data_IF_291618482238
#
_entry.id   IF_291618482238
#
_cell.length_a   1.000
_cell.length_b   1.000
_cell.length_c   1.000
_cell.angle_alpha   90.00
_cell.angle_beta   90.00
_cell.angle_gamma   90.00
#
_symmetry.space_group_name_H-M   'P 1'
#
loop_
_entity.id
_entity.type
_entity.pdbx_description
1 polymer ?
#
# COMPACT_ATOMS: atom_id res chain seq x y z
N UNK A 1 -6.24 15.17 5.48
CA UNK A 1 -6.24 14.26 6.33
C UNK A 1 -7.57 12.98 6.00
N UNK A 2 -7.43 11.59 6.72
CA UNK A 2 -8.04 10.41 6.63
C UNK A 2 -8.96 10.53 7.77
N UNK A 3 -10.33 9.80 7.77
CA UNK A 3 -10.69 8.83 8.32
C UNK A 3 -10.51 7.64 8.59
N UNK A 4 -10.00 7.39 10.12
CA UNK A 4 -9.71 5.37 10.16
C UNK A 4 -10.63 4.66 9.67
N UNK A 5 -10.81 3.43 9.43
CA UNK A 5 -11.86 2.37 8.84
C UNK A 5 -13.27 2.32 9.60
N UNK A 6 -13.37 2.20 11.30
CA UNK A 6 -14.31 2.52 12.19
C UNK A 6 -14.29 4.03 12.79
N UNK A 7 -13.53 4.60 12.08
CA UNK A 7 -14.36 6.31 11.99
C UNK A 7 -14.08 7.21 13.22
N UNK A 8 -12.97 6.02 14.18
CA UNK A 8 -12.96 6.88 15.62
C UNK A 8 -11.37 7.51 15.56
N UNK A 9 -11.37 7.56 14.91
CA UNK A 9 -9.77 8.72 14.48
C UNK A 9 -9.63 9.04 13.43
N UNK A 10 -8.64 10.36 13.21
CA UNK A 10 -8.42 11.40 12.46
C UNK A 10 -6.61 10.98 11.74
N UNK A 11 -6.11 10.43 10.97
CA UNK A 11 -4.96 10.43 10.50
C UNK A 11 -4.71 12.05 9.86
N UNK A 12 -3.52 12.91 9.93
CA UNK A 12 -3.22 13.95 9.30
C UNK A 12 -1.67 14.47 9.23
N UNK A 13 -1.23 15.00 8.37
CA UNK A 13 -0.02 15.40 8.58
C UNK A 13 0.07 17.00 9.01
N UNK A 14 1.30 16.36 9.68
CA UNK A 14 1.56 18.00 10.53
C UNK A 14 2.91 18.32 10.11
N UNK A 15 3.42 19.73 10.12
CA UNK A 15 4.27 20.77 9.51
C UNK A 15 4.82 19.99 8.11
N UNK A 16 4.46 19.16 7.50
CA UNK A 16 4.14 18.78 5.90
C UNK A 16 5.24 17.10 5.97
N UNK A 17 5.70 16.91 6.82
CA UNK A 17 6.09 15.73 7.10
C UNK A 17 6.27 14.47 8.25
N UNK A 18 5.30 14.64 9.30
CA UNK A 18 4.88 14.24 10.26
C UNK A 18 3.40 13.01 10.17
N UNK A 19 3.46 12.59 10.09
CA UNK A 19 1.91 11.46 10.19
C UNK A 19 1.39 11.76 11.32
N UNK A 20 0.58 12.19 12.16
CA UNK A 20 -0.20 12.61 12.99
C UNK A 20 -1.23 11.51 13.05
N UNK A 21 -2.06 11.06 14.10
CA UNK A 21 -3.31 10.31 14.63
C UNK A 21 -4.22 11.04 15.93
N UNK A 22 -5.34 11.66 15.81
CA UNK A 22 -6.06 12.10 16.70
C UNK A 22 -7.13 11.21 16.71
N UNK A 23 -7.24 10.55 18.38
CA UNK A 23 -8.61 9.87 18.53
C UNK A 23 -9.85 11.26 19.21
N UNK A 24 -10.45 10.93 18.12
CA UNK A 24 -11.62 11.79 18.13
C UNK A 24 -12.91 12.01 19.96
N UNK A 25 -12.66 10.74 20.07
CA UNK A 25 -13.06 10.38 21.65
C UNK A 25 -12.80 11.40 22.85
N UNK A 26 -11.03 10.72 22.93
CA UNK A 26 -10.69 11.61 23.78
C UNK A 26 -9.62 12.48 23.44
N UNK A 27 -9.64 13.41 21.84
CA UNK A 27 -9.22 14.30 21.84
C UNK A 27 -7.00 13.98 22.06
N UNK A 28 -6.76 13.03 22.32
CA UNK A 28 -5.27 12.87 22.09
C UNK A 28 -4.84 12.77 20.94
N UNK A 29 -3.43 13.55 20.75
CA UNK A 29 -2.82 13.27 19.46
C UNK A 29 -1.69 12.21 19.59
N UNK A 30 -1.29 11.47 18.51
CA UNK A 30 0.07 10.36 18.92
C UNK A 30 0.82 10.78 17.29
N UNK A 31 2.03 10.56 17.70
CA UNK A 31 2.77 10.57 16.47
C UNK A 31 3.17 9.38 16.00
N UNK A 32 2.87 9.00 14.48
CA UNK A 32 3.27 7.66 13.59
C UNK A 32 4.88 8.23 13.41
N UNK A 33 5.11 9.13 12.18
CA UNK A 33 6.22 9.25 11.93
C UNK A 33 6.86 10.48 12.93
N UNK A 34 8.37 10.74 12.98
CA UNK A 34 9.04 11.89 13.19
C UNK A 34 9.49 12.85 12.80
N UNK A 35 8.85 12.85 11.06
CA UNK A 35 9.67 13.62 9.97
C UNK A 35 11.01 13.65 9.50
N UNK A 36 11.67 12.49 10.02
CA UNK A 36 12.84 12.38 9.49
C UNK A 36 12.87 11.78 8.18
N UNK A 37 11.56 11.81 7.59
CA UNK A 37 11.52 10.75 6.41
C UNK A 37 11.07 11.21 5.13
N UNK A 38 10.89 12.47 5.49
CA UNK A 38 10.12 13.39 4.05
C UNK A 38 10.58 14.62 4.30
N UNK A 39 10.73 15.73 3.14
CA UNK A 39 11.11 16.84 3.50
C UNK A 39 10.01 18.12 4.10
N UNK A 40 10.68 18.85 5.00
CA UNK A 40 10.09 19.29 5.86
C UNK A 40 9.41 21.13 4.82
N UNK A 41 9.92 20.92 3.33
CA UNK A 41 9.61 22.02 2.44
C UNK A 41 8.70 21.39 1.54
N UNK A 42 7.62 21.72 0.49
CA UNK A 42 7.05 21.33 -0.39
C UNK A 42 5.77 20.60 0.15
N UNK A 43 5.04 19.83 -0.45
CA UNK A 43 3.97 19.19 0.17
C UNK A 43 3.75 18.41 0.78
N UNK A 44 2.88 17.64 1.58
CA UNK A 44 2.83 16.48 2.53
C UNK A 44 3.52 14.97 1.23
N UNK A 45 2.69 13.81 1.70
CA UNK A 45 3.60 13.06 0.96
C UNK A 45 2.21 11.95 1.16
N UNK A 46 1.38 10.70 0.14
CA UNK A 46 0.93 9.98 0.19
C UNK A 46 0.73 9.02 1.55
N UNK A 47 -0.59 8.72 2.27
CA UNK A 47 -0.43 7.68 3.46
C UNK A 47 -1.66 7.19 2.96
N UNK A 48 -1.89 5.63 3.19
CA UNK A 48 -3.56 5.00 4.09
C UNK A 48 -3.64 4.38 4.98
N UNK A 49 -5.04 4.36 5.51
CA UNK A 49 -5.04 3.34 6.23
C UNK A 49 -5.10 1.47 6.18
N UNK A 50 -4.67 0.71 6.81
CA UNK A 50 -5.33 -0.45 6.50
C UNK A 50 -6.31 -0.77 6.98
N UNK A 51 -7.17 -1.86 6.33
CA UNK A 51 -8.37 -1.79 6.48
C UNK A 51 -8.74 -2.34 7.89
N UNK A 52 -8.30 -2.92 8.50
CA UNK A 52 -8.45 -3.29 9.81
C UNK A 52 -7.57 -2.19 11.26
N UNK A 53 -6.93 -0.69 10.47
CA UNK A 53 -6.87 -0.14 11.12
C UNK A 53 -5.41 -0.20 11.91
N UNK A 54 -5.12 -0.55 11.88
CA UNK A 54 -3.97 -1.27 13.34
C UNK A 54 -2.50 -0.56 11.88
N UNK A 55 -2.37 -0.47 10.38
CA UNK A 55 -1.05 -0.27 9.81
C UNK A 55 -1.72 0.76 9.08
N UNK A 56 -0.54 1.72 8.69
CA UNK A 56 -0.46 2.95 7.87
C UNK A 56 0.70 2.44 6.46
N UNK A 57 0.31 2.13 5.26
CA UNK A 57 1.03 2.02 4.31
C UNK A 57 1.02 3.73 3.85
N UNK A 58 2.78 3.99 3.69
CA UNK A 58 3.18 5.90 2.80
C UNK A 58 4.39 5.83 2.18
N UNK A 59 4.19 6.65 1.61
CA UNK A 59 5.70 7.60 0.44
C UNK A 59 6.36 7.81 1.87
N UNK A 60 7.70 7.25 1.53
CA UNK A 60 8.77 7.67 2.39
C UNK A 60 10.11 7.68 2.05
N UNK A 61 11.05 8.65 2.30
CA UNK A 61 12.37 8.30 1.70
C UNK A 61 13.30 7.65 2.84
N UNK A 62 13.76 6.57 2.25
CA UNK A 62 14.11 5.82 3.01
C UNK A 62 15.63 5.41 2.18
N UNK A 63 16.99 5.17 3.32
CA UNK A 63 18.13 4.71 3.12
C UNK A 63 19.11 5.98 2.99
N UNK A 64 18.26 7.49 3.18
CA UNK A 64 18.38 8.65 2.51
C UNK A 64 18.53 8.76 1.27
N UNK A 65 18.17 8.26 0.17
CA UNK A 65 17.85 8.07 -0.77
C UNK A 65 17.37 9.35 -1.54
N UNK A 66 17.54 10.15 -0.60
CA UNK A 66 16.61 11.55 -1.38
C UNK A 66 17.14 11.98 -2.50
N UNK A 67 16.42 12.02 -3.64
CA UNK A 67 14.65 12.33 -3.67
C UNK A 67 13.80 11.39 -4.05
N UNK A 68 14.69 10.23 -3.93
CA UNK A 68 13.93 8.87 -4.70
C UNK A 68 13.13 8.19 -3.24
N UNK A 69 11.80 8.06 -3.28
CA UNK A 69 10.63 7.54 -2.20
C UNK A 69 11.03 6.19 -2.36
N UNK A 70 10.20 5.19 -1.66
CA UNK A 70 9.90 4.27 -1.55
C UNK A 70 8.58 4.17 -0.77
N UNK A 71 8.09 2.58 -0.91
CA UNK A 71 6.42 2.33 -0.28
C UNK A 71 6.75 1.63 1.26
N UNK A 72 6.35 2.21 2.09
CA UNK A 72 6.78 2.33 3.43
C UNK A 72 5.38 1.60 3.92
N UNK A 73 5.59 0.93 5.42
CA UNK A 73 4.54 0.07 5.62
C UNK A 73 4.74 0.58 7.40
N UNK A 74 3.95 1.20 8.69
CA UNK A 74 3.72 1.64 9.65
C UNK A 74 2.94 1.32 10.73
N UNK A 75 3.43 0.71 12.06
CA UNK A 75 2.13 0.15 12.68
C UNK A 75 1.31 2.00 13.04
N UNK A 76 0.00 1.72 13.15
CA UNK A 76 -0.78 2.89 13.51
C UNK A 76 -0.75 3.28 14.91
N UNK A 77 -0.14 2.19 15.84
CA UNK A 77 -0.08 2.53 17.54
C UNK A 77 1.45 3.72 17.20
N UNK A 78 2.10 4.19 16.60
CA UNK A 78 3.39 4.87 16.82
C UNK A 78 4.30 4.50 17.19
N UNK A 79 4.96 3.38 17.42
CA UNK A 79 5.91 2.85 18.28
C UNK A 79 6.72 2.04 17.36
N UNK A 80 6.63 2.05 16.05
CA UNK A 80 7.45 1.03 15.27
C UNK A 80 8.24 1.50 13.84
N UNK A 81 8.98 1.10 13.64
CA UNK A 81 10.19 1.84 12.51
C UNK A 81 8.85 1.35 11.15
N UNK A 82 9.99 2.49 10.04
CA UNK A 82 9.12 2.15 9.43
C UNK A 82 9.85 0.77 8.22
N UNK A 83 8.76 0.12 8.22
CA UNK A 83 9.60 -0.88 7.26
C UNK A 83 9.37 -0.60 5.72
N UNK A 84 10.66 -0.54 5.07
CA UNK A 84 10.67 -0.37 3.76
C UNK A 84 10.17 -1.64 3.31
N UNK A 85 8.82 -1.51 1.67
CA UNK A 85 8.34 -2.27 1.26
C UNK A 85 9.18 -3.00 -0.17
N UNK A 86 9.45 -1.87 -0.75
CA UNK A 86 10.07 -1.40 -2.21
C UNK A 86 11.55 -1.53 -2.40
N UNK A 87 12.45 -1.05 -1.30
CA UNK A 87 13.62 -0.69 -1.35
C UNK A 87 14.65 -0.42 -2.70
N UNK A 88 13.64 0.12 -3.32
CA UNK A 88 14.55 0.67 -4.60
C UNK A 88 14.89 1.84 -5.10
N UNK A 89 15.87 2.16 -5.70
CA UNK A 89 16.17 3.29 -6.15
C UNK A 89 15.98 3.59 -7.21
N UNK A 90 14.56 3.82 -7.32
CA UNK A 90 13.39 4.27 -8.30
C UNK A 90 12.34 5.42 -7.55
N UNK A 91 11.92 6.47 -7.52
CA UNK A 91 10.45 6.75 -7.26
C UNK A 91 9.76 5.93 -7.32
N UNK A 92 8.61 5.97 -5.89
CA UNK A 92 7.33 4.90 -6.20
C UNK A 92 6.53 5.57 -5.06
N UNK A 93 5.47 5.92 -5.69
CA UNK A 93 4.37 6.53 -4.76
C UNK A 93 2.67 6.10 -4.64
N UNK A 94 2.26 6.91 -4.54
CA UNK A 94 0.67 6.82 -3.94
C UNK A 94 0.11 5.37 -3.62
N UNK A 95 0.44 5.08 -2.67
CA UNK A 95 0.59 3.69 -1.93
C UNK A 95 -0.84 3.67 -1.46
N UNK A 96 -1.77 2.55 -1.81
CA UNK A 96 -3.15 1.95 -0.71
C UNK A 96 -3.47 0.86 -0.84
N UNK A 97 -3.94 0.34 0.37
CA UNK A 97 -4.18 -0.87 1.00
C UNK A 97 -5.68 -1.66 -0.42
N UNK A 98 -4.93 -2.43 -0.76
CA UNK A 98 -6.44 -3.64 -1.63
C UNK A 98 -5.95 -4.77 -1.39
N UNK A 99 -7.49 -5.82 -1.92
CA UNK A 99 -7.33 -7.07 -2.13
C UNK A 99 -7.60 -7.39 -0.25
N UNK A 100 -8.63 -6.85 0.05
CA UNK A 100 -9.29 -7.05 1.57
C UNK A 100 -7.54 -6.63 2.58
N UNK A 101 -7.20 -5.89 2.06
CA UNK A 101 -5.65 -5.52 2.98
C UNK A 101 -4.61 -6.56 2.63
N UNK A 102 -4.77 -7.50 1.95
CA UNK A 102 -3.26 -8.20 1.25
C UNK A 102 -2.42 -7.98 0.79
N UNK A 103 -2.87 -6.60 -0.10
CA UNK A 103 -1.53 -6.16 -0.78
C UNK A 103 -1.64 -4.46 -0.76
N UNK A 104 -0.91 -3.87 -1.15
CA UNK A 104 -0.69 -2.58 -1.02
C UNK A 104 -0.29 -2.76 -2.90
N UNK A 105 -1.51 -1.43 -3.49
CA UNK A 105 -1.02 -0.89 -5.28
C UNK A 105 -0.27 0.23 -5.39
N UNK A 106 0.72 0.52 -5.93
CA UNK A 106 1.39 1.63 -5.64
C UNK A 106 2.19 1.73 -6.91
N UNK A 107 2.29 3.10 -7.80
CA UNK A 107 3.24 3.35 -8.84
C UNK A 107 4.63 3.56 -9.02
N UNK A 108 5.80 3.35 -9.61
CA UNK A 108 7.24 3.10 -9.68
C UNK A 108 7.58 3.65 -10.81
N UNK A 109 8.41 4.48 -11.03
CA UNK A 109 9.09 4.74 -12.16
C UNK A 109 10.21 3.72 -12.94
N UNK A 110 10.40 2.86 -12.15
CA UNK A 110 11.29 1.72 -12.18
C UNK A 110 11.55 0.70 -13.65
N UNK A 111 10.39 0.63 -14.55
CA UNK A 111 10.37 0.00 -15.65
C UNK A 111 10.23 1.55 -16.89
N UNK A 112 9.79 2.52 -16.59
CA UNK A 112 9.30 3.22 -17.70
C UNK A 112 10.51 4.03 -18.22
N UNK A 113 10.65 4.69 -19.37
CA UNK A 113 11.45 5.49 -19.96
C UNK A 113 11.62 6.65 -19.24
N UNK A 114 12.75 6.79 -18.97
CA UNK A 114 13.26 8.56 -18.58
C UNK A 114 12.43 9.64 -19.68
N UNK A 115 12.08 10.53 -18.95
CA UNK A 115 11.70 11.49 -19.85
C UNK A 115 13.38 12.32 -19.90
N UNK A 116 13.20 13.81 -21.00
CA UNK A 116 14.55 14.39 -21.22
C UNK A 116 15.21 15.15 -19.93
N UNK A 117 16.52 15.39 -19.87
CA UNK A 117 16.74 16.16 -19.11
C UNK A 117 16.94 15.07 -17.66
N UNK A 118 16.72 14.00 -17.31
CA UNK A 118 16.44 13.05 -16.14
C UNK A 118 15.95 13.45 -15.47
N UNK A 119 14.73 14.54 -15.62
CA UNK A 119 13.74 14.74 -14.55
C UNK A 119 12.05 13.90 -14.80
N UNK A 120 12.03 12.83 -13.73
CA UNK A 120 10.84 12.13 -14.23
C UNK A 120 11.06 10.40 -15.11
N UNK A 121 9.50 9.71 -15.07
CA UNK A 121 10.34 8.69 -15.98
C UNK A 121 8.37 8.01 -16.58
N UNK A 122 8.01 7.61 -17.15
CA UNK A 122 6.56 6.79 -17.35
C UNK A 122 7.05 6.18 -16.10
N UNK A 123 5.72 5.58 -15.73
CA UNK A 123 4.89 4.93 -14.49
C UNK A 123 4.11 3.79 -14.81
N UNK A 124 4.48 2.78 -13.35
CA UNK A 124 4.01 1.67 -13.68
C UNK A 124 2.96 1.14 -12.23
N UNK A 125 1.87 0.62 -12.40
CA UNK A 125 1.33 0.00 -11.35
C UNK A 125 1.84 -0.87 -10.78
N UNK A 126 2.24 -1.01 -9.60
CA UNK A 126 2.21 -2.35 -8.63
C UNK A 126 1.85 -3.44 -7.89
N UNK A 127 1.68 -4.41 -7.50
CA UNK A 127 1.54 -4.66 -6.20
C UNK A 127 2.31 -5.28 -5.49
N UNK A 128 2.42 -5.17 -3.89
CA UNK A 128 3.57 -5.99 -3.14
C UNK A 128 1.97 -6.63 -2.36
N UNK A 129 2.83 -7.81 -2.10
CA UNK A 129 1.69 -8.52 -1.18
C UNK A 129 2.56 -8.59 0.04
N UNK A 130 1.40 -8.50 1.12
CA UNK A 130 1.84 -8.67 2.59
C UNK A 130 1.93 -10.20 2.89
N UNK A 131 1.25 -10.67 2.72
CA UNK A 131 1.48 -12.43 2.99
C UNK A 131 1.89 -13.34 1.37
N UNK A 132 2.24 -14.43 2.08
CA UNK A 132 2.62 -15.27 1.28
C UNK A 132 1.30 -16.13 0.04
N UNK A 133 0.33 -16.48 1.09
CA UNK A 133 -0.97 -17.27 0.77
C UNK A 133 -1.45 -16.59 -0.51
N UNK A 134 -1.74 -14.98 -0.35
CA UNK A 134 -2.24 -14.05 -1.17
C UNK A 134 -1.55 -14.11 -2.44
N UNK A 135 -0.09 -13.65 -2.31
CA UNK A 135 0.31 -13.84 -3.65
C UNK A 135 0.27 -15.29 -4.50
N UNK A 136 0.35 -16.63 -3.92
CA UNK A 136 0.44 -17.97 -4.32
C UNK A 136 -0.68 -17.71 -5.05
N UNK A 137 -2.43 -17.08 -4.11
CA UNK A 137 -3.55 -17.57 -5.05
C UNK A 137 -3.28 -16.63 -6.31
N UNK A 138 -2.83 -15.05 -6.29
CA UNK A 138 -2.93 -14.08 -7.58
C UNK A 138 -2.14 -14.74 -8.56
N UNK A 139 -0.63 -15.93 -8.09
CA UNK A 139 0.33 -16.20 -9.05
C UNK A 139 -0.66 -17.53 -9.72
N UNK A 140 -1.75 -18.51 -9.47
CA UNK A 140 -2.17 -18.90 -10.49
C UNK A 140 -2.76 -18.96 -11.29
N UNK A 141 -2.52 -19.86 -12.64
CA UNK A 141 -3.04 -19.67 -13.72
C UNK A 141 -4.87 -19.49 -14.15
N UNK A 142 -5.24 -19.35 -14.98
CA UNK A 142 -6.76 -19.13 -14.37
C UNK A 142 -7.42 -20.87 -14.43
N UNK A 143 -6.46 -21.57 -15.01
CA UNK A 143 -7.07 -23.27 -14.89
C UNK A 143 -6.99 -23.49 -13.20
N UNK A 144 -5.68 -23.29 -12.38
CA UNK A 144 -5.72 -23.68 -11.23
C UNK A 144 -6.59 -22.93 -10.55
N UNK A 145 -6.58 -21.63 -10.40
CA UNK A 145 -7.08 -20.70 -10.13
C UNK A 145 -9.36 -21.35 -9.73
N UNK A 146 -9.69 -21.87 -10.92
CA UNK A 146 -11.25 -22.63 -11.12
C UNK A 146 -10.62 -23.78 -9.85
N UNK A 147 -10.47 -24.51 -10.15
CA UNK A 147 -9.71 -25.81 -9.23
C UNK A 147 -9.74 -25.49 -7.86
N UNK A 148 -9.23 -24.42 -7.47
CA UNK A 148 -8.72 -23.82 -6.21
C UNK A 148 -10.29 -23.46 -5.43
N UNK A 149 -11.19 -22.60 -6.43
CA UNK A 149 -12.34 -22.53 -5.94
C UNK A 149 -13.26 -23.41 -5.74
N UNK A 150 -13.44 -24.03 -6.45
CA UNK A 150 -13.85 -25.59 -6.67
C UNK A 150 -13.97 -26.10 -5.30
N UNK A 151 -12.46 -26.26 -4.69
CA UNK A 151 -12.17 -27.18 -4.23
C UNK A 151 -12.34 -26.29 -2.63
N UNK A 152 -12.58 -25.23 -2.73
CA UNK A 152 -12.38 -24.24 -1.43
C UNK A 152 -13.96 -23.73 -1.15
N UNK A 153 -14.69 -23.88 -2.44
CA UNK A 153 -16.38 -23.59 -2.33
C UNK A 153 -16.91 -23.96 -1.08
N UNK A 154 -17.24 -24.95 -0.29
CA UNK A 154 -17.90 -25.13 1.28
C UNK A 154 -16.73 -24.44 2.15
N UNK A 155 -15.55 -23.96 2.16
CA UNK A 155 -15.11 -23.26 3.23
C UNK A 155 -15.53 -21.97 3.22
N UNK A 156 -16.15 -21.62 1.93
CA UNK A 156 -16.34 -20.12 1.92
C UNK A 156 -17.91 -20.04 2.21
N UNK A 157 -18.70 -20.93 2.15
CA UNK A 157 -20.13 -21.01 2.80
C UNK A 157 -19.97 -20.81 3.82
N UNK A 158 -19.23 -20.73 4.88
CA UNK A 158 -18.83 -21.03 6.71
C UNK A 158 -18.18 -19.98 6.52
N UNK A 159 -17.37 -18.87 6.07
CA UNK A 159 -16.69 -17.80 5.90
C UNK A 159 -17.83 -16.45 5.83
N UNK A 160 -18.51 -16.52 5.01
CA UNK A 160 -19.70 -15.75 3.97
C UNK A 160 -20.43 -15.62 5.44
N UNK A 161 -20.30 -16.18 6.50
CA UNK A 161 -21.65 -15.70 7.91
C UNK A 161 -21.31 -15.19 8.69
N UNK A 162 -19.55 -14.48 8.50
CA UNK A 162 -19.00 -13.96 9.61
C UNK A 162 -18.51 -12.41 8.53
N UNK A 163 -19.11 -12.30 7.69
CA UNK A 163 -18.80 -11.23 7.23
C UNK A 163 -19.03 -10.19 7.67
N UNK A 164 -19.57 -9.96 8.29
CA UNK A 164 -19.31 -8.62 9.26
C UNK A 164 -18.21 -8.37 9.85
N UNK A 165 -16.93 -8.86 10.14
CA UNK A 165 -15.81 -8.27 10.99
C UNK A 165 -15.08 -8.20 9.62
N UNK A 166 -14.18 -7.04 9.83
CA UNK A 166 -13.00 -6.76 9.09
C UNK A 166 -11.69 -7.62 9.36
N UNK A 167 -11.18 -8.72 8.67
CA UNK A 167 -10.26 -8.98 9.07
C UNK A 167 -8.72 -8.60 9.33
N UNK A 168 -8.58 -9.09 10.24
CA UNK A 168 -6.41 -8.70 10.24
C UNK A 168 -6.17 -8.87 9.25
N UNK A 169 -5.30 -7.65 9.24
CA UNK A 169 -4.03 -7.61 7.97
C UNK A 169 -2.96 -8.61 8.33
N UNK A 170 -2.49 -9.53 7.87
CA UNK A 170 -1.80 -10.21 7.96
C UNK A 170 -0.26 -9.88 7.43
N UNK A 171 0.40 -9.70 8.09
CA UNK A 171 2.13 -9.16 7.53
C UNK A 171 3.12 -10.09 7.33
N UNK A 172 3.59 -10.43 6.78
CA UNK A 172 4.80 -11.28 6.49
C UNK A 172 6.01 -10.79 5.50
N UNK A 173 7.18 -10.18 6.96
CA UNK A 173 8.17 -9.32 5.88
C UNK A 173 9.23 -10.26 5.29
N UNK A 174 9.71 -11.31 5.63
CA UNK A 174 10.59 -12.23 5.00
C UNK A 174 10.34 -12.36 3.37
N UNK A 175 10.93 -12.10 2.73
CA UNK A 175 11.34 -12.24 1.37
C UNK A 175 10.42 -11.42 0.47
N UNK A 176 9.54 -10.42 0.97
CA UNK A 176 8.71 -9.46 0.49
C UNK A 176 8.98 -9.00 -0.51
N UNK A 177 10.00 -8.46 -0.88
CA UNK A 177 10.73 -7.93 -2.60
C UNK A 177 10.41 -9.16 -3.39
N UNK A 178 10.08 -10.62 -3.02
CA UNK A 178 9.98 -11.39 -3.85
C UNK A 178 8.44 -11.62 -4.36
N UNK A 179 7.65 -10.99 -3.77
CA UNK A 179 6.12 -10.74 -4.02
C UNK A 179 5.41 -9.39 -4.50
N UNK A 180 6.40 -8.74 -5.37
CA UNK A 180 6.08 -7.46 -5.98
C UNK A 180 5.83 -8.18 -7.56
N UNK A 181 4.92 -7.41 -8.01
CA UNK A 181 4.12 -7.88 -9.12
C UNK A 181 4.06 -6.57 -10.10
N UNK A 182 4.19 -6.22 -11.19
CA UNK A 182 3.92 -5.63 -12.39
C UNK A 182 2.88 -5.85 -12.84
N UNK A 183 1.74 -5.02 -12.87
CA UNK A 183 0.06 -4.65 -13.47
C UNK A 183 0.23 -4.69 -15.03
N UNK A 184 0.72 -3.14 -15.10
CA UNK A 184 0.59 -2.35 -16.06
C UNK A 184 1.76 -3.41 -17.70
N UNK A 185 0.89 -3.64 -18.48
CA UNK A 185 1.93 -4.43 -19.80
C UNK A 185 2.79 -3.01 -20.09
N UNK A 186 2.56 -2.05 -20.11
CA UNK A 186 3.21 -0.80 -20.71
C UNK A 186 3.45 0.47 -19.75
N UNK A 187 4.49 1.17 -20.06
CA UNK A 187 4.58 2.13 -19.02
C UNK A 187 3.79 3.55 -19.66
N UNK A 188 3.01 4.48 -18.52
CA UNK A 188 2.81 5.30 -19.60
C UNK A 188 2.76 6.65 -18.25
N UNK A 189 2.06 7.98 -18.40
CA UNK A 189 2.43 9.12 -17.53
C UNK A 189 0.76 8.62 -16.96
N UNK A 190 1.38 7.88 -15.32
CA UNK A 190 0.01 7.67 -15.16
C UNK A 190 -0.54 8.42 -13.77
N UNK A 191 -1.54 8.86 -13.74
CA UNK A 191 -2.59 9.76 -12.91
C UNK A 191 -2.92 9.24 -11.76
N UNK A 192 -4.26 8.19 -11.90
CA UNK A 192 -4.48 7.70 -10.81
C UNK A 192 -4.38 5.97 -11.24
N UNK A 193 -4.89 5.28 -9.86
CA UNK A 193 -5.01 3.44 -10.53
C UNK A 193 -5.70 3.22 -9.04
N UNK A 194 -6.91 2.35 -9.39
CA UNK A 194 -7.84 1.42 -9.33
C UNK A 194 -8.08 0.22 -8.83
N UNK A 195 -7.89 -0.75 -8.31
CA UNK A 195 -8.11 -1.78 -8.54
C UNK A 195 -9.75 -2.36 -8.16
N UNK A 196 -10.53 -2.74 -8.81
CA UNK A 196 -12.29 -3.73 -8.86
C UNK A 196 -11.69 -4.32 -7.65
N UNK A 197 -12.72 -4.00 -6.29
CA UNK A 197 -13.29 -4.63 -5.67
C UNK A 197 -13.23 -6.42 -5.32
N UNK A 198 -13.52 -6.53 -6.54
CA UNK A 198 -12.80 -8.32 -6.50
C UNK A 198 -11.63 -8.46 -6.89
N UNK A 199 -10.89 -7.75 -7.27
CA UNK A 199 -9.49 -8.12 -7.55
C UNK A 199 -8.97 -8.21 -8.98
N UNK A 200 -10.09 -8.13 -9.56
CA UNK A 200 -9.80 -8.60 -11.10
C UNK A 200 -9.48 -7.73 -12.44
N UNK A 201 -9.85 -6.51 -12.40
CA UNK A 201 -9.47 -5.05 -12.96
C UNK A 201 -8.49 -3.87 -12.42
N UNK A 202 -7.92 -3.83 -13.13
CA UNK A 202 -7.07 -2.04 -12.80
C UNK A 202 -7.63 -1.37 -13.57
N UNK A 203 -8.22 -0.16 -12.53
CA UNK A 203 -8.08 0.91 -13.82
C UNK A 203 -7.42 1.80 -13.60
N UNK A 204 -6.90 2.90 -14.57
CA UNK A 204 -5.80 3.91 -14.38
C UNK A 204 -6.18 4.86 -15.27
N UNK A 205 -5.41 6.06 -15.10
CA UNK A 205 -5.52 6.96 -15.90
C UNK A 205 -4.23 7.18 -17.11
N UNK A 206 -4.00 7.56 -18.13
CA UNK A 206 -2.68 7.15 -18.89
C UNK A 206 -2.87 8.49 -19.33
#
# INVERSE_FOLDING_TARGET
>A
PQFSPDGKELAFIEDRNRLMVLNLETKKVRRITDGSTWYSTGGGFDYAWSPDGKWFTLEFIGNKHDPYSDIGLVSAQGNGEIVNLTNSGYTSGSPSFVLDGNAILFITERYGMRAHASWGSLDDAMLVFLNQDAYDKFSLSKEDYELYKEANSDRKKIADKDSSKVKDVVVELKNIEDRIVRLTPNSSNMGSTLISKDGKTLYYLA
#
